data_IF_050209376475
#
_entry.id   IF_050209376475
#
_cell.length_a   1.000
_cell.length_b   1.000
_cell.length_c   1.000
_cell.angle_alpha   90.00
_cell.angle_beta   90.00
_cell.angle_gamma   90.00
#
_symmetry.space_group_name_H-M   'P 1'
#
loop_
_entity.id
_entity.type
_entity.pdbx_description
1 polymer ?
#
# COMPACT_ATOMS: atom_id res chain seq x y z
N UNK A 1 -3.65 -28.76 -19.12
CA UNK A 1 -3.27 -30.10 -19.87
C UNK A 1 -1.66 -30.23 -19.65
N UNK A 2 -1.37 -31.39 -18.71
CA UNK A 2 0.07 -31.97 -18.71
C UNK A 2 -0.10 -32.48 -17.52
N UNK A 3 -0.42 -34.34 -17.56
CA UNK A 3 -0.70 -35.37 -16.11
C UNK A 3 1.20 -35.45 -16.06
N UNK A 4 1.26 -35.44 -14.52
CA UNK A 4 2.65 -36.95 -14.71
C UNK A 4 2.32 -37.53 -13.25
N UNK A 5 2.33 -38.93 -13.15
CA UNK A 5 1.72 -39.98 -12.16
C UNK A 5 3.47 -40.41 -11.70
N UNK A 6 3.74 -40.35 -10.54
CA UNK A 6 4.52 -41.26 -10.25
C UNK A 6 4.36 -42.63 -9.62
N UNK A 7 5.57 -43.41 -9.67
CA UNK A 7 5.64 -45.01 -9.95
C UNK A 7 6.95 -45.22 -8.79
N UNK A 8 6.63 -45.91 -7.98
CA UNK A 8 7.25 -47.14 -7.14
C UNK A 8 8.18 -46.97 -6.40
N UNK A 9 7.86 -47.05 -5.37
CA UNK A 9 8.02 -47.82 -3.60
C UNK A 9 9.58 -48.21 -3.79
N UNK A 10 9.99 -48.38 -2.78
CA UNK A 10 10.56 -49.04 -1.26
C UNK A 10 10.57 -49.38 -0.34
N UNK A 11 10.40 -49.72 0.41
CA UNK A 11 9.90 -49.66 2.17
C UNK A 11 10.93 -50.20 2.98
N UNK A 12 11.20 -49.62 4.29
CA UNK A 12 11.85 -50.26 5.30
C UNK A 12 10.74 -50.06 6.52
N UNK A 13 10.19 -51.14 6.86
CA UNK A 13 9.08 -51.56 8.36
C UNK A 13 9.85 -51.38 9.58
N UNK A 14 9.98 -50.89 10.44
CA UNK A 14 10.52 -51.33 12.09
C UNK A 14 9.04 -50.53 13.18
N UNK A 15 8.95 -51.62 13.61
CA UNK A 15 7.66 -51.61 14.54
C UNK A 15 7.82 -51.26 16.01
N UNK A 16 7.14 -50.67 16.34
CA UNK A 16 7.18 -50.32 18.37
C UNK A 16 5.93 -50.30 18.82
N UNK A 17 5.96 -51.41 20.21
CA UNK A 17 5.07 -51.58 20.73
C UNK A 17 4.37 -50.22 21.39
N UNK A 18 3.26 -50.35 21.74
CA UNK A 18 1.86 -49.64 22.59
C UNK A 18 1.92 -49.59 23.67
N UNK A 19 2.17 -49.10 24.81
CA UNK A 19 1.41 -49.52 26.24
C UNK A 19 0.58 -48.37 26.16
N UNK A 20 -0.62 -48.84 26.85
CA UNK A 20 -1.92 -47.46 26.79
C UNK A 20 -1.47 -47.01 28.27
N UNK A 21 -1.63 -45.78 28.93
CA UNK A 21 -2.10 -45.21 29.72
C UNK A 21 -3.16 -44.59 29.77
N UNK A 22 -4.04 -44.68 30.65
CA UNK A 22 -5.79 -44.53 30.45
C UNK A 22 -5.79 -43.47 31.84
N UNK A 23 -5.88 -42.18 31.15
CA UNK A 23 -6.64 -40.95 32.00
C UNK A 23 -8.22 -40.69 31.94
N UNK A 24 -8.85 -41.07 33.24
CA UNK A 24 -10.31 -40.95 33.43
C UNK A 24 -10.79 -39.39 33.23
N UNK A 25 -11.94 -38.93 32.77
CA UNK A 25 -12.46 -37.35 33.18
C UNK A 25 -14.09 -37.77 33.17
N UNK A 26 -14.52 -36.66 34.27
CA UNK A 26 -15.65 -37.26 34.75
C UNK A 26 -16.70 -36.87 34.20
N UNK A 27 -18.02 -37.26 34.21
CA UNK A 27 -19.41 -37.27 33.30
C UNK A 27 -19.70 -36.00 33.36
N UNK A 28 -20.80 -36.03 32.37
CA UNK A 28 -21.93 -35.15 31.99
C UNK A 28 -22.71 -35.26 30.49
N UNK A 29 -23.33 -36.36 30.49
CA UNK A 29 -24.70 -36.74 29.67
C UNK A 29 -24.95 -35.95 28.46
N UNK A 30 -24.69 -36.87 27.32
CA UNK A 30 -26.08 -36.70 26.25
C UNK A 30 -25.65 -38.22 25.29
N UNK A 31 -26.92 -38.29 24.82
CA UNK A 31 -27.19 -39.61 24.30
C UNK A 31 -26.03 -39.97 22.77
N UNK A 32 -25.33 -40.86 22.56
CA UNK A 32 -25.54 -42.33 21.18
C UNK A 32 -25.93 -41.07 19.87
N UNK A 33 -24.66 -40.71 19.09
CA UNK A 33 -24.75 -41.60 17.87
C UNK A 33 -23.67 -41.63 16.47
N UNK A 34 -22.30 -41.44 16.41
CA UNK A 34 -21.57 -41.74 15.08
C UNK A 34 -20.13 -41.88 15.22
N UNK A 35 -19.31 -42.74 14.00
CA UNK A 35 -17.81 -43.00 14.39
C UNK A 35 -17.25 -41.79 14.64
N UNK A 36 -16.02 -42.06 14.95
CA UNK A 36 -14.85 -41.41 15.38
C UNK A 36 -14.50 -41.08 14.83
N UNK A 37 -13.65 -39.60 14.40
CA UNK A 37 -12.60 -39.26 13.76
C UNK A 37 -11.53 -38.44 14.52
N UNK A 38 -11.01 -39.28 14.89
CA UNK A 38 -9.41 -38.90 15.54
C UNK A 38 -8.47 -37.65 14.99
N UNK A 39 -8.46 -36.59 15.69
CA UNK A 39 -7.94 -35.55 14.82
C UNK A 39 -6.64 -35.96 15.47
N UNK A 40 -5.20 -36.18 14.92
CA UNK A 40 -3.70 -36.43 15.97
C UNK A 40 -3.20 -34.70 15.62
N UNK A 41 -3.47 -34.36 16.79
CA UNK A 41 -1.91 -33.36 16.51
C UNK A 41 -0.94 -33.58 17.06
N UNK A 42 0.04 -32.92 16.32
CA UNK A 42 1.19 -33.25 17.29
C UNK A 42 1.74 -31.87 17.46
N UNK A 43 2.02 -31.79 18.97
CA UNK A 43 2.35 -30.96 19.75
C UNK A 43 3.91 -31.22 19.88
N UNK A 44 5.06 -30.33 19.40
CA UNK A 44 6.33 -30.57 19.52
C UNK A 44 6.31 -29.60 20.68
N UNK A 45 6.59 -30.55 21.83
CA UNK A 45 7.71 -29.83 23.46
C UNK A 45 8.79 -29.97 23.34
N UNK A 46 9.62 -28.98 23.41
CA UNK A 46 10.93 -29.07 23.53
C UNK A 46 11.16 -28.73 25.02
N UNK A 47 11.23 -29.44 25.85
CA UNK A 47 11.82 -29.61 27.43
C UNK A 47 13.09 -29.48 28.08
N UNK A 48 14.30 -28.72 27.55
CA UNK A 48 14.95 -28.52 28.25
C UNK A 48 15.26 -28.13 29.90
N UNK A 49 15.98 -29.50 30.54
CA UNK A 49 15.90 -29.44 31.86
C UNK A 49 17.06 -28.24 32.34
N UNK A 50 16.66 -27.25 33.13
CA UNK A 50 17.44 -26.71 34.06
C UNK A 50 17.22 -26.59 35.27
N UNK A 51 18.61 -27.05 36.21
CA UNK A 51 18.76 -27.30 37.57
C UNK A 51 19.74 -26.32 37.85
N UNK A 52 19.74 -25.57 38.05
CA UNK A 52 19.56 -25.01 39.66
C UNK A 52 21.40 -24.65 40.88
N UNK A 53 21.59 -23.57 41.23
CA UNK A 53 20.82 -22.79 41.65
C UNK A 53 21.76 -21.53 42.22
N UNK A 54 21.98 -20.36 42.38
CA UNK A 54 22.71 -19.10 43.19
C UNK A 54 24.02 -18.85 43.37
N UNK A 55 24.24 -17.78 43.22
CA UNK A 55 25.14 -17.43 44.32
C UNK A 55 25.06 -15.85 43.84
N UNK A 56 25.38 -15.40 45.38
CA UNK A 56 25.47 -13.31 44.71
C UNK A 56 27.04 -12.93 44.36
N UNK A 57 26.84 -11.90 43.98
CA UNK A 57 28.02 -10.37 44.79
C UNK A 57 29.47 -10.82 44.60
N UNK A 58 29.91 -9.95 43.39
CA UNK A 58 31.54 -9.06 44.12
C UNK A 58 32.88 -9.84 43.98
N UNK A 59 33.70 -9.60 42.67
CA UNK A 59 34.90 -9.59 43.73
C UNK A 59 36.48 -10.32 43.42
N UNK A 60 36.75 -10.21 42.19
CA UNK A 60 38.09 -10.14 42.07
C UNK A 60 39.23 -11.44 42.31
N UNK A 61 39.90 -11.97 41.08
CA UNK A 61 41.78 -11.94 41.09
C UNK A 61 41.13 -13.60 40.94
N UNK A 62 42.65 -13.51 39.60
CA UNK A 62 42.65 -14.67 38.75
C UNK A 62 43.95 -15.48 39.55
N UNK A 63 44.74 -16.58 39.34
CA UNK A 63 44.97 -17.07 38.03
C UNK A 63 45.45 -18.13 37.94
N UNK A 64 45.93 -19.55 36.50
CA UNK A 64 46.69 -20.27 36.71
C UNK A 64 46.46 -21.49 36.01
N UNK A 65 46.45 -21.62 34.63
CA UNK A 65 46.82 -22.85 33.86
C UNK A 65 48.42 -23.63 33.96
N UNK A 66 47.82 -24.70 34.14
CA UNK A 66 49.10 -25.69 34.39
C UNK A 66 48.95 -26.33 32.51
N UNK A 67 50.15 -25.78 32.23
CA UNK A 67 50.07 -26.70 30.71
C UNK A 67 50.70 -28.29 31.21
N UNK A 68 49.74 -29.27 30.79
CA UNK A 68 50.25 -31.03 30.28
C UNK A 68 50.13 -31.17 29.12
N UNK A 69 50.88 -31.03 28.18
CA UNK A 69 51.54 -31.61 26.92
C UNK A 69 51.50 -33.27 27.08
N UNK A 70 50.53 -34.18 26.30
CA UNK A 70 51.65 -35.06 25.95
C UNK A 70 50.96 -35.59 24.26
N UNK A 71 52.39 -35.92 23.55
CA UNK A 71 52.72 -36.01 22.18
C UNK A 71 52.25 -37.52 22.70
N UNK A 72 51.97 -38.80 21.74
CA UNK A 72 52.18 -38.91 20.30
C UNK A 72 51.56 -40.13 19.52
N UNK A 73 51.85 -39.92 18.16
CA UNK A 73 51.09 -41.28 17.22
C UNK A 73 50.12 -41.56 16.60
N UNK A 74 49.61 -41.55 15.35
CA UNK A 74 50.34 -41.51 14.45
C UNK A 74 49.48 -42.24 13.09
N UNK A 75 49.21 -41.72 12.15
CA UNK A 75 48.95 -42.40 10.90
C UNK A 75 47.99 -42.82 10.31
N UNK A 76 46.87 -42.34 9.27
CA UNK A 76 46.52 -42.88 8.42
C UNK A 76 46.14 -41.75 7.33
N UNK A 77 46.58 -41.28 6.45
CA UNK A 77 46.43 -40.23 5.22
C UNK A 77 45.67 -41.60 4.29
N UNK A 78 44.04 -40.85 3.62
CA UNK A 78 43.59 -41.19 2.66
C UNK A 78 42.97 -39.93 2.10
N UNK A 79 43.95 -39.93 0.60
CA UNK A 79 43.62 -38.77 0.18
C UNK A 79 42.26 -39.49 -0.80
N UNK A 80 41.37 -38.94 -1.00
CA UNK A 80 39.95 -38.88 -2.05
C UNK A 80 39.31 -37.85 -2.48
N UNK A 81 39.47 -37.14 -3.35
CA UNK A 81 38.62 -36.86 -4.77
C UNK A 81 37.45 -35.84 -3.90
N UNK A 82 36.89 -35.05 -4.79
CA UNK A 82 35.74 -34.36 -5.14
C UNK A 82 35.55 -33.19 -5.25
N UNK A 83 36.17 -32.38 -5.79
CA UNK A 83 35.68 -30.72 -6.44
C UNK A 83 34.16 -30.81 -6.42
N UNK A 84 33.31 -30.40 -5.69
CA UNK A 84 31.51 -30.02 -5.62
C UNK A 84 31.17 -28.86 -4.60
N UNK A 85 31.76 -28.17 -6.00
CA UNK A 85 31.43 -26.34 -5.70
C UNK A 85 29.90 -26.45 -5.99
N UNK A 86 28.95 -26.55 -4.50
CA UNK A 86 27.50 -26.62 -5.23
C UNK A 86 27.11 -25.09 -5.48
N UNK A 87 27.05 -24.94 -7.21
CA UNK A 87 26.37 -23.57 -6.93
C UNK A 87 25.14 -23.82 -6.54
N UNK A 88 24.86 -23.12 -5.61
CA UNK A 88 23.14 -22.92 -4.82
C UNK A 88 22.54 -21.81 -6.21
N UNK A 89 22.32 -22.52 -7.26
CA UNK A 89 20.96 -21.91 -7.95
C UNK A 89 20.25 -21.43 -7.16
N UNK A 90 20.24 -20.40 -6.28
CA UNK A 90 18.58 -20.33 -5.95
C UNK A 90 17.53 -19.56 -6.79
N UNK A 91 16.44 -20.89 -7.14
CA UNK A 91 14.98 -20.29 -7.87
C UNK A 91 14.67 -19.75 -6.87
N UNK A 92 14.66 -18.21 -7.02
CA UNK A 92 13.37 -17.68 -6.09
C UNK A 92 12.27 -17.44 -6.85
N UNK A 93 11.47 -18.08 -6.31
CA UNK A 93 10.20 -18.48 -6.56
C UNK A 93 9.41 -17.30 -6.48
N UNK A 94 9.27 -16.27 -7.42
CA UNK A 94 8.49 -15.07 -7.72
C UNK A 94 6.97 -15.04 -7.26
N UNK A 95 6.67 -15.91 -5.95
CA UNK A 95 5.33 -15.60 -5.69
C UNK A 95 4.83 -13.95 -6.39
N UNK A 96 4.19 -14.42 -7.91
CA UNK A 96 3.22 -12.95 -8.09
C UNK A 96 2.09 -13.09 -7.22
N UNK A 97 2.11 -12.03 -5.99
CA UNK A 97 0.63 -12.51 -5.47
C UNK A 97 -0.01 -11.30 -6.28
N UNK A 98 -0.62 -11.98 -6.96
CA UNK A 98 -2.05 -10.85 -7.67
C UNK A 98 -2.47 -10.34 -5.92
N UNK A 99 -2.26 -9.06 -5.28
CA UNK A 99 -3.15 -8.49 -4.34
C UNK A 99 -4.66 -8.06 -5.22
N UNK A 100 -5.50 -8.44 -4.86
CA UNK A 100 -6.86 -8.30 -4.98
C UNK A 100 -7.14 -6.92 -4.74
N UNK A 101 -6.79 -6.13 -5.25
CA UNK A 101 -7.40 -4.47 -4.88
C UNK A 101 -8.79 -4.29 -5.07
N UNK A 102 -9.18 -3.99 -3.57
CA UNK A 102 -10.61 -4.49 -2.83
C UNK A 102 -11.14 -3.21 -4.11
N UNK A 103 -11.83 -3.50 -4.47
CA UNK A 103 -12.64 -2.44 -5.36
C UNK A 103 -13.33 -1.32 -4.65
N UNK A 104 -12.89 -0.07 -4.58
CA UNK A 104 -13.47 0.89 -4.20
C UNK A 104 -14.68 1.47 -4.15
N UNK A 105 -15.45 1.92 -3.33
CA UNK A 105 -17.17 2.21 -2.67
C UNK A 105 -17.09 3.04 -3.67
N UNK A 106 -18.00 3.15 -4.45
CA UNK A 106 -18.84 4.70 -5.43
C UNK A 106 -19.38 5.14 -4.51
N UNK A 107 -18.95 6.84 -4.35
CA UNK A 107 -19.80 7.53 -3.54
C UNK A 107 -20.29 8.60 -4.36
N UNK A 108 -21.61 9.38 -3.45
CA UNK A 108 -21.86 10.97 -4.49
C UNK A 108 -21.05 11.60 -3.41
N UNK A 109 -20.16 12.56 -4.69
CA UNK A 109 -19.61 13.80 -4.26
C UNK A 109 -20.34 14.67 -3.70
N UNK A 110 -19.47 14.84 -2.67
CA UNK A 110 -20.18 15.55 -1.64
C UNK A 110 -19.43 17.41 -1.65
N UNK A 111 -18.81 17.67 -2.67
CA UNK A 111 -17.84 18.86 -2.59
C UNK A 111 -18.63 19.91 -3.54
N UNK A 112 -19.48 20.94 -3.41
CA UNK A 112 -20.13 22.01 -4.46
C UNK A 112 -18.99 22.93 -4.23
N UNK A 113 -18.34 23.68 -3.46
CA UNK A 113 -17.29 24.76 -3.15
C UNK A 113 -17.09 25.30 -5.01
N UNK A 114 -16.69 24.22 -5.43
CA UNK A 114 -15.84 25.04 -6.79
C UNK A 114 -16.89 25.26 -7.53
N UNK A 115 -17.93 24.46 -7.67
CA UNK A 115 -19.19 25.33 -8.79
C UNK A 115 -19.24 26.40 -8.77
N UNK A 116 -19.70 27.20 -9.87
CA UNK A 116 -20.28 28.43 -10.70
C UNK A 116 -21.61 28.42 -9.91
N UNK A 117 -22.27 29.57 -9.94
CA UNK A 117 -23.30 30.17 -9.33
C UNK A 117 -24.60 29.51 -9.81
N UNK A 118 -24.28 29.51 -11.31
CA UNK A 118 -25.52 28.70 -12.55
C UNK A 118 -25.57 26.90 -11.74
N UNK A 119 -24.29 26.77 -12.16
CA UNK A 119 -24.22 25.18 -12.16
C UNK A 119 -24.78 24.42 -10.41
N UNK A 120 -24.22 25.41 -9.53
CA UNK A 120 -24.56 25.27 -8.43
C UNK A 120 -26.37 24.94 -8.34
N UNK A 121 -27.03 26.16 -8.77
CA UNK A 121 -28.47 26.47 -8.83
C UNK A 121 -28.88 24.86 -9.68
N UNK A 122 -28.70 24.57 -10.93
CA UNK A 122 -28.93 23.65 -11.63
C UNK A 122 -28.61 22.24 -11.10
N UNK A 123 -27.66 21.68 -10.49
CA UNK A 123 -27.34 20.69 -9.46
C UNK A 123 -28.50 20.75 -8.60
N UNK A 124 -28.62 21.46 -7.72
CA UNK A 124 -29.47 21.57 -6.79
C UNK A 124 -31.06 21.18 -7.00
N UNK A 125 -31.93 21.86 -8.26
CA UNK A 125 -32.86 20.97 -8.67
C UNK A 125 -32.84 19.95 -8.74
N UNK A 126 -31.88 19.73 -10.01
CA UNK A 126 -31.72 18.09 -10.66
C UNK A 126 -31.84 17.26 -9.23
N UNK A 127 -31.00 17.43 -8.36
CA UNK A 127 -31.03 16.88 -7.05
C UNK A 127 -32.59 16.58 -6.27
N UNK A 128 -33.07 17.56 -6.06
CA UNK A 128 -34.38 17.96 -5.89
C UNK A 128 -35.31 17.20 -5.74
N UNK A 129 -35.54 17.39 -7.51
CA UNK A 129 -36.44 16.56 -8.19
C UNK A 129 -36.09 15.31 -8.63
N UNK A 130 -34.39 14.56 -7.98
CA UNK A 130 -35.03 13.27 -8.45
C UNK A 130 -34.71 12.58 -7.15
N UNK A 131 -34.90 13.39 -5.93
CA UNK A 131 -35.37 12.64 -4.69
C UNK A 131 -36.64 12.77 -4.00
N UNK A 132 -37.33 13.88 -4.82
CA UNK A 132 -39.08 14.00 -4.68
C UNK A 132 -39.43 12.37 -5.41
N UNK A 133 -40.48 11.32 -4.15
CA UNK A 133 -40.82 10.58 -4.58
C UNK A 133 -40.13 9.35 -4.92
N UNK A 134 -38.73 9.78 -4.29
CA UNK A 134 -38.23 8.24 -4.16
C UNK A 134 -37.75 7.23 -3.43
N UNK A 135 -38.14 6.20 -3.45
CA UNK A 135 -38.38 4.93 -2.97
C UNK A 135 -37.11 4.56 -2.05
N UNK A 136 -36.10 4.77 -2.07
CA UNK A 136 -34.77 4.46 -1.28
C UNK A 136 -34.65 5.93 -0.65
N UNK A 137 -35.10 6.90 -0.80
CA UNK A 137 -34.51 8.07 0.01
C UNK A 137 -36.06 8.42 0.72
N UNK A 138 -36.32 7.91 1.78
CA UNK A 138 -37.86 8.20 2.39
C UNK A 138 -37.76 9.43 3.21
N UNK A 139 -36.94 9.64 3.98
CA UNK A 139 -36.60 10.29 5.17
C UNK A 139 -35.07 10.98 4.88
N UNK A 140 -34.72 11.93 3.66
CA UNK A 140 -33.79 13.35 3.72
C UNK A 140 -33.79 13.98 5.16
N UNK A 141 -31.99 13.61 5.06
CA UNK A 141 -31.69 14.59 6.06
C UNK A 141 -30.51 15.75 5.72
N UNK A 142 -30.92 17.25 5.44
CA UNK A 142 -31.92 17.79 5.67
C UNK A 142 -33.15 17.73 5.30
N UNK A 143 -34.58 17.97 5.50
CA UNK A 143 -36.04 18.10 5.02
C UNK A 143 -35.91 18.94 3.61
N UNK A 144 -36.44 18.24 2.02
CA UNK A 144 -36.22 18.90 0.96
C UNK A 144 -36.94 20.45 0.62
N UNK A 145 -37.71 20.23 2.06
CA UNK A 145 -38.66 21.78 1.96
C UNK A 145 -37.63 22.47 2.21
N UNK A 146 -36.54 22.63 3.10
CA UNK A 146 -35.61 23.22 3.38
C UNK A 146 -34.88 23.78 2.54
N UNK A 147 -34.19 22.83 2.16
CA UNK A 147 -33.50 22.75 0.91
C UNK A 147 -34.03 23.75 0.11
N UNK A 148 -34.93 23.13 -0.58
CA UNK A 148 -36.12 24.24 -1.56
C UNK A 148 -35.86 25.62 -1.19
N UNK A 149 -35.93 26.18 -0.08
CA UNK A 149 -35.94 27.36 0.61
C UNK A 149 -34.57 28.08 0.59
N UNK A 150 -33.63 27.09 0.94
CA UNK A 150 -32.49 27.67 0.53
C UNK A 150 -32.29 27.88 -0.93
N UNK A 151 -32.15 27.04 -2.10
CA UNK A 151 -32.03 27.63 -3.48
C UNK A 151 -33.10 28.49 -3.75
N UNK A 152 -34.39 28.80 -3.26
CA UNK A 152 -35.15 29.73 -3.73
C UNK A 152 -34.66 31.08 -2.86
N UNK A 153 -34.01 31.04 -2.01
CA UNK A 153 -33.26 32.05 -1.60
C UNK A 153 -32.21 32.90 -2.39
N UNK A 154 -30.95 31.74 -2.42
CA UNK A 154 -29.60 31.87 -3.23
C UNK A 154 -30.29 32.15 -4.29
N UNK A 155 -31.46 31.90 -5.16
CA UNK A 155 -31.24 32.11 -6.29
C UNK A 155 -31.92 33.36 -6.79
N UNK A 156 -32.53 34.45 -5.75
CA UNK A 156 -33.23 35.05 -5.62
C UNK A 156 -32.08 36.58 -5.76
N UNK A 157 -31.16 36.00 -5.15
CA UNK A 157 -30.28 37.09 -4.56
C UNK A 157 -29.21 37.01 -5.91
N UNK A 158 -29.17 35.72 -6.38
CA UNK A 158 -28.26 35.47 -7.43
C UNK A 158 -28.97 36.57 -8.95
N UNK A 159 -30.09 36.24 -9.28
CA UNK A 159 -31.09 37.50 -9.83
C UNK A 159 -30.21 38.99 -9.49
N UNK A 160 -30.93 39.35 -8.13
CA UNK A 160 -30.81 40.72 -7.66
C UNK A 160 -29.45 41.56 -8.41
N UNK A 161 -27.98 40.25 -7.82
CA UNK A 161 -26.79 40.81 -8.07
C UNK A 161 -26.64 40.89 -9.59
N UNK A 162 -27.13 40.33 -10.29
CA UNK A 162 -27.28 40.01 -11.46
C UNK A 162 -27.53 41.44 -12.38
N UNK A 163 -28.60 41.60 -11.61
CA UNK A 163 -28.96 43.10 -12.66
C UNK A 163 -28.91 44.83 -12.30
N UNK A 164 -27.22 44.57 -12.75
CA UNK A 164 -26.19 45.50 -12.10
C UNK A 164 -26.23 45.86 -10.89
N UNK A 165 -25.63 44.60 -9.98
CA UNK A 165 -26.39 44.75 -8.08
C UNK A 165 -25.24 45.80 -7.56
N UNK A 166 -25.44 46.08 -6.36
CA UNK A 166 -25.02 46.90 -5.64
C UNK A 166 -23.68 46.13 -4.57
N UNK A 167 -22.51 46.31 -4.25
CA UNK A 167 -21.94 45.81 -3.43
C UNK A 167 -22.68 44.91 -2.40
N UNK A 168 -23.40 45.51 -1.90
CA UNK A 168 -24.34 44.93 -1.13
C UNK A 168 -24.92 43.48 -1.59
N UNK A 169 -25.70 43.61 -2.86
CA UNK A 169 -26.38 42.64 -3.22
C UNK A 169 -25.71 41.12 -3.68
N UNK A 170 -23.99 41.83 -3.92
CA UNK A 170 -22.98 40.58 -4.04
C UNK A 170 -22.72 39.97 -2.79
N UNK A 171 -22.53 40.56 -1.69
CA UNK A 171 -22.34 40.25 -0.37
C UNK A 171 -23.17 39.29 0.26
N UNK A 172 -24.36 39.41 -0.06
CA UNK A 172 -25.76 38.84 0.62
C UNK A 172 -25.75 37.50 -0.14
N UNK A 173 -25.63 37.66 -1.34
CA UNK A 173 -25.59 36.36 -2.84
C UNK A 173 -23.75 35.12 -2.33
N UNK A 174 -23.24 36.16 -1.81
CA UNK A 174 -21.95 35.75 -1.26
C UNK A 174 -22.30 34.93 -0.10
N UNK A 175 -22.67 35.09 0.88
CA UNK A 175 -23.07 34.85 2.25
C UNK A 175 -24.23 33.55 2.28
N UNK A 176 -25.27 33.65 1.36
CA UNK A 176 -26.11 32.43 1.10
C UNK A 176 -25.53 31.61 0.18
N UNK A 177 -24.17 31.45 -0.36
CA UNK A 177 -24.15 30.42 -1.25
C UNK A 177 -23.23 29.15 -0.26
N UNK A 178 -22.83 29.63 0.61
CA UNK A 178 -21.50 28.16 2.07
C UNK A 178 -22.92 28.07 2.12
N UNK A 179 -24.28 28.42 2.74
CA UNK A 179 -25.45 27.93 3.67
C UNK A 179 -26.01 26.82 2.34
N UNK A 180 -26.13 27.13 1.14
CA UNK A 180 -27.09 26.51 0.05
C UNK A 180 -25.98 24.57 0.02
N UNK A 181 -24.45 24.82 0.17
CA UNK A 181 -23.51 24.35 -0.26
C UNK A 181 -23.69 23.21 1.04
N UNK A 182 -23.83 23.92 2.47
CA UNK A 182 -23.59 23.18 3.47
C UNK A 182 -24.63 22.22 3.48
N UNK A 183 -26.00 22.85 3.52
CA UNK A 183 -27.37 21.88 2.94
C UNK A 183 -27.15 20.54 2.05
N UNK A 184 -26.82 21.05 1.13
CA UNK A 184 -26.29 19.60 0.13
C UNK A 184 -25.60 19.06 0.51
N UNK A 185 -24.10 19.28 1.40
CA UNK A 185 -23.56 18.50 1.92
C UNK A 185 -23.89 17.26 3.04
N UNK A 186 -25.20 17.70 3.91
CA UNK A 186 -25.32 17.35 4.82
C UNK A 186 -26.83 15.83 3.79
N UNK A 187 -27.22 17.23 2.74
CA UNK A 187 -27.71 15.80 2.09
C UNK A 187 -26.90 14.48 1.41
N UNK A 188 -25.46 15.07 0.84
CA UNK A 188 -24.69 13.83 0.33
C UNK A 188 -24.80 12.79 1.22
N UNK A 189 -23.90 13.42 2.63
CA UNK A 189 -23.85 12.50 3.65
C UNK A 189 -25.27 11.59 3.70
N UNK A 190 -26.32 11.86 3.93
CA UNK A 190 -27.40 11.37 3.96
C UNK A 190 -27.40 10.44 2.84
N UNK A 191 -27.66 10.61 1.74
CA UNK A 191 -27.24 9.50 0.25
C UNK A 191 -26.27 8.77 0.34
N UNK A 192 -24.79 8.62 0.75
CA UNK A 192 -23.90 8.17 1.02
C UNK A 192 -24.05 6.49 2.23
N UNK A 193 -24.76 7.78 3.55
CA UNK A 193 -25.06 6.30 4.57
C UNK A 193 -26.23 5.14 3.66
N UNK A 194 -27.25 5.83 3.27
CA UNK A 194 -28.23 4.72 2.66
C UNK A 194 -27.95 3.97 1.54
N UNK A 195 -27.32 4.56 0.97
CA UNK A 195 -26.64 3.79 -0.30
C UNK A 195 -25.28 2.57 -0.69
N UNK A 196 -24.92 3.22 0.86
CA UNK A 196 -24.19 1.64 1.18
C UNK A 196 -22.66 1.38 0.13
N UNK A 197 -22.59 2.53 -0.82
CA UNK A 197 -21.58 2.04 -2.05
C UNK A 197 -22.14 1.65 -3.48
N UNK A 198 -23.53 1.07 -3.54
CA UNK A 198 -24.73 0.30 -4.75
C UNK A 198 -24.90 1.87 -5.45
N UNK A 199 -24.47 1.62 -6.85
CA UNK A 199 -24.11 2.76 -7.70
C UNK A 199 -25.50 2.68 -8.29
N UNK A 200 -26.76 1.88 -8.35
CA UNK A 200 -27.59 2.03 -8.59
C UNK A 200 -28.92 3.20 -7.90
N UNK A 201 -29.03 2.82 -6.04
CA UNK A 201 -29.49 4.10 -5.70
C UNK A 201 -28.40 5.34 -5.57
N UNK A 202 -27.66 5.32 -5.25
CA UNK A 202 -26.40 6.35 -5.54
C UNK A 202 -26.77 6.98 -6.80
N UNK A 203 -27.09 6.87 -8.00
CA UNK A 203 -27.35 7.47 -9.14
C UNK A 203 -29.19 7.75 -9.28
N UNK A 204 -29.78 7.11 -8.17
CA UNK A 204 -31.09 7.41 -8.06
C UNK A 204 -31.64 8.92 -7.39
N UNK A 205 -30.67 9.37 -6.59
CA UNK A 205 -30.49 10.54 -6.34
C UNK A 205 -30.43 11.89 -6.73
N UNK A 206 -29.80 11.43 -7.86
CA UNK A 206 -29.14 12.69 -9.05
C UNK A 206 -27.70 13.29 -8.52
N UNK A 207 -27.16 12.90 -7.51
CA UNK A 207 -25.70 13.14 -7.08
C UNK A 207 -25.09 12.77 -8.10
N UNK A 208 -23.63 13.92 -8.22
CA UNK A 208 -22.67 13.22 -9.33
C UNK A 208 -21.59 12.46 -8.26
N UNK A 209 -21.70 11.35 -9.50
CA UNK A 209 -21.29 9.90 -8.53
C UNK A 209 -19.71 10.09 -8.80
N UNK A 210 -18.70 9.59 -7.62
CA UNK A 210 -17.15 9.16 -7.89
C UNK A 210 -16.94 8.13 -9.26
N UNK A 211 -15.98 8.08 -9.64
CA UNK A 211 -15.77 7.35 -11.16
C UNK A 211 -15.02 6.42 -10.68
N UNK A 212 -15.39 5.44 -10.60
CA UNK A 212 -14.73 3.62 -10.62
C UNK A 212 -13.04 4.14 -10.83
N UNK A 213 -12.13 4.18 -10.18
CA UNK A 213 -10.70 4.48 -11.11
C UNK A 213 -10.63 3.57 -12.06
N UNK A 214 -10.18 4.31 -13.62
CA UNK A 214 -9.74 3.07 -14.16
C UNK A 214 -8.79 1.99 -14.50
N UNK A 215 -8.63 0.85 -15.15
CA UNK A 215 -7.85 -0.05 -15.14
C UNK A 215 -6.05 0.72 -15.19
N UNK A 216 -5.82 0.94 -13.96
CA UNK A 216 -4.44 1.28 -13.52
C UNK A 216 -3.32 0.28 -14.03
N UNK A 217 -2.92 0.36 -15.32
CA UNK A 217 -1.65 -0.47 -15.38
C UNK A 217 -0.49 -0.70 -14.77
N UNK A 218 0.88 -1.29 -14.65
CA UNK A 218 1.78 -1.01 -14.46
C UNK A 218 2.53 0.02 -15.13
N UNK A 219 3.34 1.48 -14.78
CA UNK A 219 4.02 2.16 -15.45
C UNK A 219 4.78 1.50 -16.31
N UNK A 220 5.08 2.10 -17.37
CA UNK A 220 5.93 2.40 -18.43
C UNK A 220 7.55 2.54 -17.84
N UNK A 221 8.47 2.91 -18.03
CA UNK A 221 10.04 3.27 -18.04
C UNK A 221 9.61 4.54 -18.05
N UNK A 222 10.45 5.53 -17.55
CA UNK A 222 10.42 7.08 -17.70
C UNK A 222 11.08 7.38 -19.00
N UNK A 223 10.52 8.43 -19.63
CA UNK A 223 11.74 9.04 -21.03
C UNK A 223 11.99 10.42 -20.65
N UNK A 224 12.51 11.31 -21.63
CA UNK A 224 13.21 12.38 -21.51
C UNK A 224 13.99 12.26 -20.07
N UNK A 225 14.66 11.89 -19.27
CA UNK A 225 15.78 12.25 -18.44
C UNK A 225 16.55 12.78 -18.63
N UNK A 226 16.79 14.08 -18.02
CA UNK A 226 17.72 14.62 -18.16
C UNK A 226 18.36 14.98 -17.18
N UNK A 227 19.49 15.58 -16.61
CA UNK A 227 20.73 16.03 -15.89
C UNK A 227 20.76 17.73 -16.37
N UNK A 228 21.01 18.48 -15.63
CA UNK A 228 21.49 19.92 -16.04
C UNK A 228 22.01 20.55 -14.91
N UNK A 229 23.07 21.31 -14.68
CA UNK A 229 23.45 21.82 -13.85
C UNK A 229 22.29 22.46 -12.59
N UNK A 230 22.64 22.62 -10.97
CA UNK A 230 22.00 23.35 -10.29
C UNK A 230 22.64 24.47 -10.22
N UNK A 231 22.26 24.93 -8.66
CA UNK A 231 22.61 26.29 -8.60
C UNK A 231 23.95 26.93 -8.02
N UNK A 232 24.24 25.87 -7.15
CA UNK A 232 25.42 26.06 -6.44
C UNK A 232 26.62 24.51 -7.17
N UNK A 233 27.75 24.56 -7.03
CA UNK A 233 28.46 23.47 -6.71
C UNK A 233 28.17 22.35 -5.92
N UNK A 234 28.51 21.22 -6.73
CA UNK A 234 28.12 19.99 -5.90
C UNK A 234 26.93 19.64 -5.93
N UNK A 235 25.35 20.45 -6.97
CA UNK A 235 24.38 20.29 -7.05
C UNK A 235 24.17 20.27 -8.81
N UNK A 236 23.54 18.94 -8.71
CA UNK A 236 22.80 18.47 -10.04
C UNK A 236 21.14 18.64 -10.29
N UNK A 237 20.57 19.12 -10.67
CA UNK A 237 18.76 19.30 -11.05
C UNK A 237 18.75 17.99 -12.01
N UNK A 238 18.20 17.37 -11.46
CA UNK A 238 17.04 15.89 -12.20
C UNK A 238 15.55 16.73 -12.72
N UNK A 239 15.66 16.63 -13.92
CA UNK A 239 14.31 16.33 -14.77
C UNK A 239 13.62 14.91 -15.48
N UNK A 240 12.41 14.88 -15.89
CA UNK A 240 12.02 13.85 -16.73
C UNK A 240 10.64 13.87 -16.77
N UNK A 241 10.12 13.63 -17.91
CA UNK A 241 8.71 13.47 -18.15
C UNK A 241 7.78 12.97 -17.17
N UNK A 242 6.80 13.79 -16.97
CA UNK A 242 5.76 13.21 -16.13
C UNK A 242 4.66 12.08 -16.84
N UNK A 243 4.45 11.46 -16.26
CA UNK A 243 3.28 10.05 -16.52
C UNK A 243 2.39 10.21 -15.58
N UNK A 244 1.16 10.15 -16.21
CA UNK A 244 -0.43 10.55 -15.46
C UNK A 244 -1.06 8.69 -14.74
N UNK A 245 -1.33 9.03 -13.40
CA UNK A 245 -1.89 7.75 -12.51
C UNK A 245 -0.38 7.26 -11.83
N UNK A 246 1.10 8.36 -11.98
CA UNK A 246 1.99 8.13 -10.78
C UNK A 246 1.81 8.50 -9.73
N UNK A 247 1.99 7.68 -8.35
CA UNK A 247 2.03 8.10 -7.22
C UNK A 247 2.97 8.33 -6.57
N UNK A 248 4.35 8.33 -7.27
CA UNK A 248 5.99 8.29 -6.89
C UNK A 248 6.99 8.17 -7.62
N UNK A 249 7.75 8.80 -7.88
CA UNK A 249 8.59 8.70 -8.90
C UNK A 249 10.14 7.81 -7.73
N UNK A 250 10.94 6.84 -7.72
CA UNK A 250 11.89 6.59 -7.50
C UNK A 250 13.20 6.69 -8.21
N UNK A 251 14.39 7.30 -7.97
CA UNK A 251 15.48 7.49 -8.48
C UNK A 251 16.77 7.01 -7.47
N UNK A 252 17.60 6.69 -8.45
CA UNK A 252 19.10 6.10 -8.12
C UNK A 252 20.04 6.96 -8.66
N UNK A 253 21.42 7.31 -8.21
CA UNK A 253 22.21 7.68 -9.14
C UNK A 253 23.76 7.01 -8.32
N UNK A 254 24.57 7.04 -9.46
CA UNK A 254 25.75 6.49 -8.97
C UNK A 254 27.40 7.25 -9.64
N UNK A 255 28.06 7.42 -8.44
CA UNK A 255 29.49 7.99 -9.75
C UNK A 255 30.22 7.07 -10.21
N UNK A 256 30.47 7.67 -11.28
CA UNK A 256 31.20 6.51 -12.42
C UNK A 256 32.53 6.95 -12.49
N UNK A 257 33.00 7.99 -12.09
CA UNK A 257 34.23 8.16 -12.33
C UNK A 257 35.38 7.19 -10.85
N UNK A 258 34.82 6.90 -10.03
CA UNK A 258 35.31 6.11 -8.97
C UNK A 258 34.84 4.27 -9.62
N UNK A 259 35.79 3.73 -9.87
CA UNK A 259 35.22 2.40 -10.48
C UNK A 259 34.20 1.99 -9.66
N UNK A 260 33.05 0.92 -10.43
CA UNK A 260 32.29 0.11 -9.96
C UNK A 260 31.60 0.61 -8.56
N UNK A 261 31.50 1.53 -7.82
CA UNK A 261 30.23 1.98 -7.86
C UNK A 261 28.50 1.15 -7.81
N UNK A 262 27.93 0.75 -6.59
CA UNK A 262 26.95 0.01 -6.60
C UNK A 262 25.98 1.45 -6.93
N UNK A 263 24.96 1.14 -7.21
CA UNK A 263 23.50 2.16 -7.00
C UNK A 263 23.23 2.93 -6.04
N UNK A 264 23.14 4.29 -5.44
CA UNK A 264 22.77 4.41 -3.85
C UNK A 264 21.03 3.78 -3.81
N UNK A 265 21.03 3.76 -2.33
CA UNK A 265 19.20 4.23 -1.98
C UNK A 265 18.82 4.35 -2.91
N UNK A 266 17.56 3.99 -3.25
CA UNK A 266 16.39 4.42 -3.72
C UNK A 266 15.85 5.84 -3.24
N UNK A 267 16.04 6.83 -3.38
CA UNK A 267 15.33 8.21 -3.43
C UNK A 267 13.85 8.17 -4.11
N UNK A 268 13.07 8.96 -3.44
CA UNK A 268 12.15 9.03 -3.76
C UNK A 268 11.49 10.71 -3.97
N UNK A 269 10.57 11.08 -5.00
CA UNK A 269 9.82 12.88 -5.18
C UNK A 269 8.82 12.20 -5.62
N UNK A 270 7.45 13.26 -6.11
CA UNK A 270 6.27 13.04 -6.47
C UNK A 270 6.39 14.27 -7.32
N UNK A 271 6.86 15.15 -7.46
CA UNK A 271 7.14 15.97 -8.57
C UNK A 271 8.46 15.41 -9.96
N UNK A 272 7.98 15.53 -11.30
CA UNK A 272 9.15 15.29 -12.20
C UNK A 272 10.04 15.92 -12.38
N UNK A 273 9.88 17.63 -12.16
CA UNK A 273 10.88 18.80 -12.13
C UNK A 273 11.48 19.30 -11.12
N UNK A 274 12.65 19.37 -10.80
CA UNK A 274 13.14 20.76 -9.76
C UNK A 274 13.51 19.89 -8.74
N UNK A 275 13.92 18.54 -8.94
CA UNK A 275 14.54 17.18 -8.00
C UNK A 275 16.05 17.51 -8.19
N UNK A 276 16.71 18.11 -6.83
CA UNK A 276 18.01 18.44 -6.54
C UNK A 276 18.83 17.85 -5.96
N UNK A 277 19.93 16.95 -6.91
CA UNK A 277 20.46 16.01 -6.50
C UNK A 277 21.80 16.70 -5.71
N UNK A 278 21.47 16.42 -4.32
CA UNK A 278 23.36 17.21 -3.30
C UNK A 278 23.57 16.64 -2.07
N UNK A 279 24.77 16.57 -1.37
CA UNK A 279 25.52 16.97 -2.47
C UNK A 279 26.29 16.00 -3.20
N UNK A 280 26.82 16.48 -3.91
CA UNK A 280 27.73 15.41 -4.93
C UNK A 280 29.16 16.55 -5.04
N UNK A 281 29.88 15.41 -5.48
CA UNK A 281 31.88 15.87 -5.31
C UNK A 281 31.91 16.66 -6.63
N UNK A 282 31.92 17.78 -7.10
CA UNK A 282 32.73 18.41 -8.02
C UNK A 282 33.80 17.20 -9.11
N UNK A 283 33.33 17.74 -10.52
CA UNK A 283 34.74 17.09 -11.31
C UNK A 283 34.33 15.76 -11.52
N UNK A 284 33.32 15.24 -10.87
CA UNK A 284 33.00 13.97 -11.49
C UNK A 284 31.46 13.48 -12.25
N UNK A 285 31.79 12.20 -12.57
CA UNK A 285 30.76 12.03 -13.48
C UNK A 285 29.31 11.16 -13.06
N UNK A 286 28.33 11.50 -13.16
CA UNK A 286 27.15 11.01 -12.11
C UNK A 286 26.79 10.50 -13.24
N UNK A 287 26.06 9.11 -13.01
CA UNK A 287 24.54 8.63 -13.49
C UNK A 287 23.11 8.67 -12.70
N UNK A 288 22.05 8.55 -13.81
CA UNK A 288 20.56 8.80 -13.06
C UNK A 288 19.91 7.97 -13.65
N UNK A 289 19.38 6.84 -12.78
CA UNK A 289 18.01 6.77 -13.78
C UNK A 289 16.63 6.70 -12.71
N UNK A 290 15.99 6.99 -13.30
CA UNK A 290 14.35 6.93 -12.48
C UNK A 290 13.00 6.04 -13.15
N UNK A 291 12.36 5.40 -11.87
CA UNK A 291 10.75 4.82 -12.33
C UNK A 291 10.01 5.04 -11.82
N UNK A 292 8.64 4.97 -12.13
CA UNK A 292 7.43 5.41 -12.01
C UNK A 292 6.84 4.54 -10.82
N UNK A 293 6.14 4.59 -9.99
CA UNK A 293 5.75 3.72 -8.91
C UNK A 293 4.10 4.32 -8.64
N UNK A 294 2.88 3.27 -8.78
CA UNK A 294 1.89 2.97 -8.81
C UNK A 294 1.16 2.09 -7.78
N UNK A 295 -0.37 2.45 -7.69
CA UNK A 295 -0.92 0.91 -6.89
C UNK A 295 -0.51 0.02 -7.38
N UNK A 296 -0.65 0.17 -8.78
CA UNK A 296 -0.11 -2.09 -9.25
C UNK A 296 1.37 -2.37 -9.36
N UNK A 297 2.07 -1.34 -9.27
CA UNK A 297 3.81 -1.54 -8.94
C UNK A 297 4.83 -1.01 -9.07
N UNK A 298 6.17 -0.57 -9.01
CA UNK A 298 6.77 -0.58 -10.01
C UNK A 298 6.76 -0.36 -10.90
N UNK A 299 7.02 0.53 -12.24
CA UNK A 299 7.57 0.10 -13.52
C UNK A 299 8.88 -0.13 -13.70
N UNK A 300 9.46 -0.28 -15.42
CA UNK A 300 11.04 -0.65 -15.28
C UNK A 300 11.47 0.84 -15.50
N UNK A 301 13.10 0.52 -14.92
CA UNK A 301 14.14 1.63 -15.00
C UNK A 301 14.31 2.54 -16.44
N UNK A 302 14.13 3.57 -16.26
CA UNK A 302 14.29 4.63 -17.05
C UNK A 302 15.46 4.49 -17.79
N UNK A 303 15.92 5.03 -19.17
CA UNK A 303 17.43 4.89 -19.58
C UNK A 303 18.56 6.18 -19.11
N UNK A 304 19.72 5.75 -18.95
CA UNK A 304 20.86 6.09 -17.81
C UNK A 304 20.84 7.62 -18.66
N UNK A 305 20.56 8.62 -17.51
CA UNK A 305 21.15 10.14 -17.95
C UNK A 305 22.62 9.99 -17.14
N UNK A 306 23.01 10.74 -17.81
CA UNK A 306 24.93 10.86 -17.11
C UNK A 306 25.41 12.76 -17.53
N UNK A 307 25.85 13.41 -16.24
CA UNK A 307 26.45 14.74 -16.09
C UNK A 307 28.07 14.83 -15.59
N UNK A 308 28.57 15.20 -15.72
CA UNK A 308 29.71 15.77 -14.74
C UNK A 308 29.34 16.97 -13.92
N UNK A 309 29.42 16.94 -12.54
CA UNK A 309 28.91 17.56 -11.82
C UNK A 309 30.01 18.58 -11.25
N UNK A 310 29.70 20.05 -11.36
CA UNK A 310 30.31 21.04 -11.64
C UNK A 310 30.46 21.67 -9.67
#
# INVERSE_FOLDING_TARGET
MCIAFPTKANAFVTNYFLFPVNYRLPDSNYHLSGPEAIVSIAVFVVSGTYRGSNWAKSGQYRPNWVKISFLQTGIITFALFGLARRTAAGYRKWSCTKQKTMARKMKALIDFTRKKEDGLVVAANTIIGAMTDNPHYVTPMPALEDVQALVDDFSNKLIAARRRGSPEETALKDEAKPLLVDALHQLAYYVNLVAKGHLSTLLSSGFPVSSPDGPSTVPYAIEYVRLTDGYQSGQVRLDFAKQDGIRIYEYQYRNVTLTELEWSDRLATTSSRGNILAPLEPGQRYEVRVRAVNTQGAGDWSQIASIWAR
#
